data_IF_529522469555
#
_entry.id   IF_529522469555
#
_cell.length_a   1.000
_cell.length_b   1.000
_cell.length_c   1.000
_cell.angle_alpha   90.00
_cell.angle_beta   90.00
_cell.angle_gamma   90.00
#
_symmetry.space_group_name_H-M   'P 1'
#
loop_
_entity.id
_entity.type
_entity.pdbx_description
1 polymer ?
#
# COMPACT_ATOMS: atom_id res chain seq x y z
N UNK A 1 11.96 7.29 16.19
CA UNK A 1 11.29 6.17 17.06
C UNK A 1 12.37 5.31 17.55
N UNK A 2 12.17 4.92 18.20
CA UNK A 2 13.96 3.65 18.63
C UNK A 2 13.87 2.34 17.62
N UNK A 3 14.53 2.04 17.00
CA UNK A 3 14.81 0.71 16.54
C UNK A 3 16.39 0.34 16.79
N UNK A 4 16.70 -1.12 16.69
CA UNK A 4 17.97 -1.89 16.98
C UNK A 4 17.86 -2.95 15.82
N UNK A 5 19.44 -2.76 15.25
CA UNK A 5 20.21 -3.72 14.35
C UNK A 5 20.26 -5.10 14.63
N UNK A 6 19.65 -5.88 14.35
CA UNK A 6 18.93 -7.11 14.93
C UNK A 6 20.69 -7.83 14.24
N UNK A 7 20.86 -8.12 13.02
CA UNK A 7 21.43 -8.37 12.42
C UNK A 7 22.02 -7.84 10.87
N UNK A 8 23.23 -7.75 10.30
CA UNK A 8 23.89 -7.65 9.00
C UNK A 8 24.42 -8.87 8.05
N UNK A 9 23.88 -8.23 7.24
CA UNK A 9 24.40 -9.63 5.76
C UNK A 9 24.75 -9.50 4.78
N UNK A 10 25.55 -9.90 3.97
CA UNK A 10 25.48 -9.15 2.56
C UNK A 10 24.69 -7.83 2.03
N UNK A 11 24.28 -7.33 1.36
CA UNK A 11 23.72 -6.13 1.04
C UNK A 11 22.38 -5.71 1.80
N UNK A 12 21.82 -6.45 2.67
CA UNK A 12 20.57 -6.00 4.05
C UNK A 12 21.09 -5.92 5.51
N UNK A 13 20.06 -5.48 6.06
CA UNK A 13 20.31 -5.10 7.65
C UNK A 13 18.29 -5.62 7.90
N UNK A 14 19.12 -6.64 9.03
CA UNK A 14 17.40 -6.77 9.69
C UNK A 14 17.35 -5.58 10.89
N UNK A 15 16.50 -4.95 11.32
CA UNK A 15 16.29 -3.76 12.00
C UNK A 15 14.89 -4.20 12.84
N UNK A 16 14.85 -3.94 13.78
CA UNK A 16 13.83 -4.17 14.69
C UNK A 16 12.64 -2.80 15.33
N UNK A 17 11.87 -2.35 15.35
CA UNK A 17 11.09 -1.43 15.65
C UNK A 17 10.42 -1.49 16.68
N UNK A 18 10.04 -0.62 17.64
CA UNK A 18 8.64 -0.52 18.37
C UNK A 18 8.84 -1.56 19.46
N UNK A 19 10.12 -1.61 20.26
CA UNK A 19 10.38 -2.23 21.07
C UNK A 19 10.40 -3.76 20.74
N UNK A 20 10.71 -4.49 19.65
CA UNK A 20 11.19 -5.54 18.68
C UNK A 20 9.99 -5.88 18.02
N UNK A 21 8.48 -5.48 18.39
CA UNK A 21 7.43 -5.55 17.62
C UNK A 21 7.64 -6.18 16.86
N UNK A 22 8.44 -5.11 15.76
CA UNK A 22 8.22 -5.15 14.35
C UNK A 22 9.70 -5.35 13.46
N UNK A 23 9.87 -6.12 12.51
CA UNK A 23 11.22 -6.83 12.18
C UNK A 23 11.22 -6.13 10.76
N UNK A 24 12.00 -5.53 10.11
CA UNK A 24 12.09 -4.70 9.18
C UNK A 24 13.48 -4.98 8.40
N UNK A 25 13.40 -5.20 7.07
CA UNK A 25 14.42 -5.77 6.43
C UNK A 25 14.82 -4.59 5.21
N UNK A 26 15.91 -3.74 5.36
CA UNK A 26 16.34 -2.68 5.06
C UNK A 26 18.05 -3.10 3.98
N UNK A 27 18.11 -2.31 2.89
CA UNK A 27 19.13 -2.28 2.11
C UNK A 27 20.14 -1.65 2.48
N UNK A 28 21.34 -1.88 3.01
CA UNK A 28 22.27 -1.55 3.63
C UNK A 28 22.17 0.02 3.06
N UNK A 29 22.16 0.52 1.97
CA UNK A 29 22.41 1.83 1.25
C UNK A 29 21.34 2.86 2.24
N UNK A 30 20.46 2.55 2.86
CA UNK A 30 19.34 3.32 3.98
C UNK A 30 19.92 3.39 5.18
N UNK A 31 21.41 2.80 5.49
CA UNK A 31 21.57 3.12 7.27
C UNK A 31 22.56 4.37 6.47
N UNK A 32 22.94 4.40 7.62
CA UNK A 32 24.07 5.24 7.81
C UNK A 32 25.86 4.80 8.21
N UNK A 33 26.29 4.75 7.52
CA UNK A 33 27.53 3.90 6.67
C UNK A 33 28.73 3.42 7.71
N UNK A 34 28.52 4.20 9.13
CA UNK A 34 28.70 3.72 10.30
C UNK A 34 27.95 2.96 11.14
N UNK A 35 26.84 2.54 10.73
CA UNK A 35 25.84 1.59 11.66
C UNK A 35 26.47 0.14 11.80
N UNK A 36 26.39 -0.40 12.95
CA UNK A 36 27.10 -1.73 13.33
C UNK A 36 25.69 -2.67 13.91
N UNK A 37 25.95 -3.74 13.70
CA UNK A 37 25.16 -4.97 14.21
C UNK A 37 24.96 -4.21 16.17
N UNK A 38 23.89 -4.36 16.55
CA UNK A 38 23.24 -4.07 18.00
C UNK A 38 23.40 -2.53 18.16
N UNK A 39 23.82 -1.49 16.91
CA UNK A 39 23.13 0.02 16.86
C UNK A 39 21.71 0.03 17.66
N UNK A 40 21.61 1.22 18.54
CA UNK A 40 20.45 1.50 18.11
C UNK A 40 20.27 2.87 17.51
N UNK A 41 19.20 2.78 16.34
CA UNK A 41 19.11 3.82 15.58
C UNK A 41 17.98 4.85 15.86
N UNK A 42 18.05 5.82 15.97
CA UNK A 42 16.67 6.73 15.75
C UNK A 42 15.65 7.34 14.60
N UNK A 43 14.98 6.76 13.91
CA UNK A 43 14.30 6.48 12.95
C UNK A 43 12.98 7.41 12.88
N UNK A 44 12.98 8.17 11.77
CA UNK A 44 11.55 9.14 11.77
C UNK A 44 10.99 8.55 10.01
N UNK A 45 9.94 8.52 10.35
CA UNK A 45 9.12 8.17 9.19
C UNK A 45 7.98 9.34 8.94
N UNK A 46 8.08 10.48 7.42
CA UNK A 46 7.42 11.18 7.59
C UNK A 46 6.83 11.01 6.16
N UNK A 47 5.24 11.25 5.67
CA UNK A 47 4.75 11.06 5.17
C UNK A 47 4.75 12.65 4.14
N UNK A 48 5.35 13.01 2.95
CA UNK A 48 5.53 13.92 1.94
C UNK A 48 4.34 13.81 0.83
N UNK A 49 3.23 14.44 1.50
CA UNK A 49 2.25 14.63 0.43
C UNK A 49 2.34 15.34 -0.34
N UNK A 50 3.59 16.60 -0.64
CA UNK A 50 3.46 17.15 -2.00
C UNK A 50 3.93 16.52 -2.90
N UNK A 51 5.08 15.69 -2.74
CA UNK A 51 5.51 14.94 -3.63
C UNK A 51 4.70 13.28 -3.95
N UNK A 52 3.52 13.23 -3.47
CA UNK A 52 2.60 12.01 -4.25
C UNK A 52 1.52 12.57 -5.05
N UNK A 53 1.64 14.17 -4.72
CA UNK A 53 0.66 14.71 -5.91
C UNK A 53 1.43 15.14 -7.14
N UNK A 54 2.90 15.32 -6.98
CA UNK A 54 3.68 16.27 -8.37
C UNK A 54 4.44 14.44 -9.22
N UNK A 55 4.45 13.39 -8.70
CA UNK A 55 4.86 11.78 -9.53
C UNK A 55 4.96 11.13 -8.04
N UNK A 56 3.89 10.28 -8.34
CA UNK A 56 4.56 9.01 -8.63
C UNK A 56 4.40 9.04 -10.34
N UNK A 57 6.08 7.72 -10.74
CA UNK A 57 6.17 8.00 -12.38
C UNK A 57 4.51 7.47 -12.86
N UNK A 58 3.89 8.10 -13.12
CA UNK A 58 2.80 7.54 -13.47
C UNK A 58 3.18 7.09 -15.06
N UNK A 59 4.35 7.82 -15.34
CA UNK A 59 4.86 6.94 -16.72
C UNK A 59 5.72 5.66 -16.88
N UNK A 60 5.78 5.20 -15.25
CA UNK A 60 6.58 3.37 -15.63
C UNK A 60 5.81 2.83 -16.19
N UNK A 61 4.76 2.84 -16.26
CA UNK A 61 3.53 1.37 -16.56
C UNK A 61 2.87 1.94 -17.97
N UNK A 62 2.48 2.35 -18.87
CA UNK A 62 1.69 2.87 -19.57
C UNK A 62 0.54 1.40 -20.16
N UNK A 63 1.05 0.26 -20.03
CA UNK A 63 0.14 -0.88 -19.86
C UNK A 63 -0.52 -1.38 -18.93
N UNK A 64 0.03 -0.71 -17.80
CA UNK A 64 -0.83 -1.34 -16.42
C UNK A 64 -2.12 -0.74 -15.68
N UNK A 65 -2.37 0.65 -16.34
CA UNK A 65 -3.79 1.09 -16.93
C UNK A 65 -4.79 0.39 -17.75
N UNK A 66 -4.01 -0.18 -18.96
CA UNK A 66 -4.93 -0.54 -19.76
C UNK A 66 -5.30 -2.35 -19.15
N UNK A 67 -4.40 -3.00 -18.48
CA UNK A 67 -4.45 -4.23 -17.99
C UNK A 67 -6.00 -4.22 -16.98
N UNK A 68 -5.25 -2.91 -15.82
CA UNK A 68 -6.86 -3.10 -14.92
C UNK A 68 -7.60 -2.59 -15.38
N UNK A 69 -7.95 -1.97 -16.70
CA UNK A 69 -9.12 -1.83 -17.37
C UNK A 69 -9.32 -3.01 -17.46
N UNK A 70 -8.95 -3.60 -18.43
CA UNK A 70 -9.82 -4.87 -19.11
C UNK A 70 -10.09 -5.92 -18.16
N UNK A 71 -9.04 -6.03 -16.97
CA UNK A 71 -9.71 -6.41 -16.03
C UNK A 71 -10.68 -6.51 -14.87
N UNK A 72 -11.28 -4.72 -14.60
CA UNK A 72 -11.85 -4.27 -14.09
C UNK A 72 -13.32 -4.40 -14.91
N UNK A 73 -12.94 -4.14 -16.86
CA UNK A 73 -14.58 -4.56 -17.12
C UNK A 73 -15.24 -5.49 -17.67
N UNK A 74 -14.92 -6.63 -16.71
CA UNK A 74 -15.14 -7.97 -16.84
C UNK A 74 -15.77 -8.41 -15.36
N UNK A 75 -16.08 -7.62 -14.40
CA UNK A 75 -17.01 -7.64 -13.72
C UNK A 75 -17.34 -6.05 -13.35
N UNK A 76 -18.62 -5.70 -14.00
CA UNK A 76 -19.45 -5.34 -13.78
C UNK A 76 -20.50 -6.06 -12.71
N UNK A 77 -20.99 -5.82 -11.64
CA UNK A 77 -22.09 -5.87 -11.39
C UNK A 77 -23.16 -4.86 -11.41
N UNK A 78 -23.97 -5.83 -11.97
CA UNK A 78 -25.13 -4.89 -12.69
C UNK A 78 -25.52 -3.60 -11.82
N UNK A 79 -26.14 -2.70 -11.83
CA UNK A 79 -26.57 -1.72 -11.02
C UNK A 79 -28.32 -1.53 -10.92
N UNK A 80 -28.79 -2.55 -11.40
CA UNK A 80 -30.26 -2.33 -11.64
C UNK A 80 -31.51 -4.01 -11.83
N UNK A 81 -30.82 -4.70 -10.12
CA UNK A 81 -31.63 -5.22 -10.10
C UNK A 81 -32.79 -5.30 -8.81
N UNK A 82 -32.25 -4.23 -8.18
CA UNK A 82 -33.27 -3.85 -6.83
C UNK A 82 -34.17 -2.66 -7.14
N UNK A 83 -34.59 -2.83 -8.07
CA UNK A 83 -36.13 -2.03 -8.46
C UNK A 83 -37.08 -2.91 -8.66
N UNK A 84 -37.81 -3.26 -8.06
CA UNK A 84 -38.65 -4.34 -8.45
C UNK A 84 -39.53 -4.65 -7.28
N UNK A 85 -39.50 -4.10 -6.23
CA UNK A 85 -40.21 -3.99 -4.89
C UNK A 85 -41.27 -2.99 -3.92
N UNK A 86 -41.27 -1.89 -5.21
CA UNK A 86 -42.01 -1.34 -4.67
C UNK A 86 -42.96 -0.89 -6.01
N UNK A 87 -43.75 -1.46 -6.38
CA UNK A 87 -44.94 -1.66 -7.30
C UNK A 87 -45.78 -2.62 -6.85
N UNK A 88 -45.91 -2.46 -5.79
CA UNK A 88 -47.73 -3.04 -5.08
C UNK A 88 -48.33 -1.01 -5.56
N UNK A 89 -49.35 -1.33 -6.47
CA UNK A 89 -50.25 -0.45 -6.21
C UNK A 89 -50.80 -0.34 -8.02
N UNK A 90 -51.66 -1.10 -8.39
CA UNK A 90 -53.21 -1.03 -8.98
C UNK A 90 -53.37 -2.39 -9.61
N UNK A 91 -54.37 -3.06 -8.98
CA UNK A 91 -55.52 -3.76 -9.83
C UNK A 91 -56.81 -3.48 -9.70
N UNK A 92 -57.01 -2.62 -11.10
CA UNK A 92 -58.45 -2.72 -11.45
C UNK A 92 -59.02 -3.75 -10.99
N UNK A 93 -60.44 -3.88 -10.72
CA UNK A 93 -61.40 -4.72 -10.42
C UNK A 93 -61.64 -5.78 -11.67
N UNK A 94 -62.01 -7.02 -11.83
CA UNK A 94 -62.96 -7.68 -12.37
C UNK A 94 -62.96 -8.90 -11.93
#
# INVERSE_FOLDING_TARGET
MKAIVERMGGEYAVVLLGREQYKVILPLSCLPEETRERDVLDIAININRKLALKGLPQKKYPGLREKIKRAWGKVSPDPQSELTDKLIGSRPDF
#
